data_IF_956516147164
#
_entry.id   IF_956516147164
#
_cell.length_a   1.000
_cell.length_b   1.000
_cell.length_c   1.000
_cell.angle_alpha   90.00
_cell.angle_beta   90.00
_cell.angle_gamma   90.00
#
_symmetry.space_group_name_H-M   'P 1'
#
loop_
_entity.id
_entity.type
_entity.pdbx_description
1 polymer ?
#
# COMPACT_ATOMS: atom_id res chain seq x y z
N UNK A 1 -20.76 26.31 -23.07
CA UNK A 1 -19.32 26.26 -23.22
C UNK A 1 -18.88 24.84 -23.32
N UNK A 2 -18.19 24.83 -24.42
CA UNK A 2 -17.55 23.14 -24.67
C UNK A 2 -17.04 21.87 -23.67
N UNK A 3 -17.74 21.16 -23.35
CA UNK A 3 -17.19 20.43 -22.24
C UNK A 3 -17.12 19.22 -23.23
N UNK A 4 -15.32 18.99 -23.28
CA UNK A 4 -14.75 18.72 -24.09
C UNK A 4 -14.47 17.30 -23.13
N UNK A 5 -15.01 15.98 -23.77
CA UNK A 5 -14.80 14.65 -23.18
C UNK A 5 -13.28 14.45 -23.09
N UNK A 6 -12.39 14.11 -21.90
CA UNK A 6 -11.49 13.85 -22.37
C UNK A 6 -10.86 12.86 -22.84
N UNK A 7 -10.18 12.97 -24.46
CA UNK A 7 -9.69 12.20 -25.21
C UNK A 7 -9.37 11.07 -24.36
N UNK A 8 -9.98 9.54 -24.64
CA UNK A 8 -9.31 8.50 -24.59
C UNK A 8 -7.70 8.34 -25.30
N UNK A 9 -6.62 8.81 -24.39
CA UNK A 9 -5.34 8.52 -24.72
C UNK A 9 -5.23 7.40 -25.44
N UNK A 10 -4.39 6.80 -26.59
CA UNK A 10 -3.78 5.52 -26.84
C UNK A 10 -2.98 4.63 -25.82
N UNK A 11 -3.22 3.96 -26.56
CA UNK A 11 -2.07 2.75 -25.54
C UNK A 11 -0.58 2.96 -25.57
N UNK A 12 -0.46 3.90 -26.64
CA UNK A 12 0.81 3.84 -26.99
C UNK A 12 1.21 5.41 -26.24
N UNK A 13 0.16 6.07 -25.97
CA UNK A 13 0.29 7.80 -25.16
C UNK A 13 0.49 7.34 -23.95
N UNK A 14 -0.45 6.64 -23.57
CA UNK A 14 -0.20 5.75 -21.96
C UNK A 14 1.21 4.93 -21.27
N UNK A 15 1.50 4.30 -22.34
CA UNK A 15 2.90 3.72 -22.59
C UNK A 15 4.32 4.81 -21.85
N UNK A 16 4.14 5.48 -22.85
CA UNK A 16 4.76 6.68 -23.35
C UNK A 16 4.64 7.55 -21.60
N UNK A 17 3.52 7.74 -21.44
CA UNK A 17 3.46 8.66 -19.52
C UNK A 17 3.67 7.79 -18.40
N UNK A 18 3.74 6.67 -18.94
CA UNK A 18 3.82 5.83 -17.60
C UNK A 18 5.50 5.60 -17.52
N UNK A 19 6.48 5.10 -19.03
CA UNK A 19 8.03 5.06 -18.58
C UNK A 19 8.46 6.79 -18.31
N UNK A 20 7.69 8.19 -18.95
CA UNK A 20 8.46 9.16 -18.28
C UNK A 20 8.30 9.32 -16.85
N UNK A 21 7.48 8.76 -16.08
CA UNK A 21 6.64 8.49 -14.69
C UNK A 21 7.94 7.66 -14.06
N UNK A 22 7.94 6.77 -14.33
CA UNK A 22 8.99 5.26 -13.63
C UNK A 22 10.25 5.68 -14.13
N UNK A 23 11.17 6.65 -15.03
CA UNK A 23 12.05 7.24 -14.96
C UNK A 23 12.45 8.32 -14.29
N UNK A 24 11.82 8.89 -13.46
CA UNK A 24 12.08 9.93 -12.45
C UNK A 24 12.29 9.34 -11.49
N UNK A 25 12.08 8.15 -10.88
CA UNK A 25 12.08 7.37 -9.93
C UNK A 25 11.46 8.07 -8.81
N UNK A 26 11.01 9.43 -8.58
CA UNK A 26 10.66 10.21 -7.92
C UNK A 26 9.12 9.80 -6.74
N UNK A 27 8.21 8.78 -7.64
CA UNK A 27 7.56 8.04 -7.14
C UNK A 27 6.05 9.23 -7.14
N UNK A 28 4.93 8.99 -6.89
CA UNK A 28 3.90 9.89 -6.70
C UNK A 28 4.40 10.87 -5.26
N UNK A 29 4.98 10.66 -4.77
CA UNK A 29 5.44 11.59 -2.97
C UNK A 29 6.26 12.42 -4.64
N UNK A 30 7.10 12.80 -5.30
CA UNK A 30 7.55 13.50 -6.54
C UNK A 30 6.59 14.35 -6.70
N UNK A 31 5.33 13.71 -7.14
CA UNK A 31 4.38 14.48 -8.04
C UNK A 31 3.91 15.61 -7.31
N UNK A 32 3.58 15.33 -5.51
CA UNK A 32 2.93 15.59 -4.91
C UNK A 32 4.05 17.26 -4.64
N UNK A 33 5.44 16.69 -4.36
CA UNK A 33 6.07 17.41 -3.46
C UNK A 33 6.36 18.29 -4.83
N UNK A 34 6.13 18.11 -6.17
CA UNK A 34 6.52 18.95 -7.00
C UNK A 34 4.95 19.98 -7.43
N UNK A 35 3.81 19.88 -6.73
CA UNK A 35 2.65 20.27 -6.83
C UNK A 35 1.68 20.76 -7.95
N UNK A 36 1.76 19.04 -8.54
CA UNK A 36 1.10 19.10 -9.91
C UNK A 36 -0.42 19.60 -9.80
N UNK A 37 -0.52 20.47 -10.67
CA UNK A 37 -2.13 20.83 -10.75
C UNK A 37 -3.45 19.91 -10.98
N UNK A 38 -2.52 18.92 -11.92
CA UNK A 38 -3.79 18.13 -12.40
C UNK A 38 -3.35 16.76 -11.70
N UNK A 39 -4.13 15.40 -11.85
CA UNK A 39 -3.42 13.89 -11.70
C UNK A 39 -3.43 13.61 -13.15
N UNK A 40 -1.92 12.89 -13.09
CA UNK A 40 -1.40 12.36 -14.67
C UNK A 40 -2.75 11.24 -15.21
N UNK A 41 -2.97 11.06 -16.19
CA UNK A 41 -3.68 10.26 -16.80
C UNK A 41 -3.61 8.83 -16.54
N UNK A 42 -2.56 8.56 -16.22
CA UNK A 42 -2.50 7.21 -15.82
C UNK A 42 -2.46 6.56 -14.30
N UNK A 43 -3.24 7.16 -13.57
CA UNK A 43 -3.85 7.06 -12.16
C UNK A 43 -5.13 7.45 -12.26
N UNK A 44 -5.65 7.81 -13.56
CA UNK A 44 -7.30 8.09 -13.34
C UNK A 44 -7.62 6.52 -13.87
N UNK A 45 -8.29 6.22 -13.27
CA UNK A 45 -9.28 5.05 -13.13
C UNK A 45 -10.22 4.99 -14.56
N UNK A 46 -10.27 4.06 -15.15
CA UNK A 46 -11.70 4.10 -16.49
C UNK A 46 -12.76 4.01 -15.27
N UNK A 47 -13.67 4.88 -16.10
CA UNK A 47 -15.25 4.57 -15.44
C UNK A 47 -15.71 2.94 -16.05
N UNK A 48 -15.28 2.49 -15.41
CA UNK A 48 -15.42 0.65 -15.48
C UNK A 48 -16.96 0.44 -14.86
N UNK A 49 -18.13 0.72 -15.27
CA UNK A 49 -19.29 0.48 -14.78
C UNK A 49 -19.68 1.09 -13.07
N UNK A 50 -20.00 2.71 -12.69
CA UNK A 50 -19.78 3.38 -11.52
C UNK A 50 -21.05 2.27 -10.26
N UNK A 51 -21.15 0.88 -10.06
CA UNK A 51 -22.07 0.38 -9.43
C UNK A 51 -21.50 0.29 -8.13
N UNK A 52 -20.37 0.27 -8.18
CA UNK A 52 -19.35 0.42 -6.70
C UNK A 52 -19.48 1.39 -5.99
N UNK A 53 -19.74 2.85 -6.53
CA UNK A 53 -19.47 3.78 -5.77
C UNK A 53 -21.06 4.69 -6.03
N UNK A 54 -22.15 4.03 -6.22
CA UNK A 54 -23.34 4.70 -6.30
C UNK A 54 -24.44 3.33 -5.87
N UNK A 55 -23.29 2.34 -5.22
CA UNK A 55 -24.10 2.05 -3.69
C UNK A 55 -24.24 2.96 -2.85
N UNK A 56 -25.12 3.29 -2.56
CA UNK A 56 -26.39 4.24 -1.31
C UNK A 56 -25.37 3.20 -0.23
N UNK A 57 -24.92 3.80 0.83
CA UNK A 57 -24.46 3.06 2.11
C UNK A 57 -26.11 2.55 2.49
N UNK A 58 -26.55 1.62 1.70
CA UNK A 58 -27.36 0.75 2.82
C UNK A 58 -26.20 -0.41 3.95
N UNK A 59 -26.28 0.42 5.05
CA UNK A 59 -25.66 -0.25 5.91
C UNK A 59 -25.80 -1.04 6.37
N UNK A 60 -26.04 -2.66 6.02
CA UNK A 60 -26.30 -3.54 6.39
C UNK A 60 -25.13 -3.56 7.09
N UNK A 61 -25.43 -3.80 8.57
CA UNK A 61 -24.68 -3.07 9.67
C UNK A 61 -23.28 -4.36 10.07
N UNK A 62 -22.59 -4.90 8.83
CA UNK A 62 -21.92 -5.54 9.38
C UNK A 62 -20.59 -5.07 9.28
N UNK A 63 -19.89 -5.02 11.10
CA UNK A 63 -18.87 -4.44 11.31
C UNK A 63 -17.84 -5.67 11.14
N UNK A 64 -16.59 -4.62 11.02
CA UNK A 64 -15.53 -5.81 11.25
C UNK A 64 -15.71 -6.20 12.15
N UNK A 65 -14.60 -7.69 12.94
CA UNK A 65 -14.86 -8.12 13.91
C UNK A 65 -13.49 -7.72 14.68
N UNK A 66 -13.82 -7.68 15.99
CA UNK A 66 -12.25 -7.75 16.87
C UNK A 66 -12.17 -9.07 17.57
N UNK A 67 -11.08 -9.34 17.32
CA UNK A 67 -10.49 -10.46 18.47
C UNK A 67 -9.32 -10.06 19.16
N UNK A 68 -10.12 -10.26 20.70
CA UNK A 68 -9.80 -10.13 21.84
C UNK A 68 -8.17 -11.16 22.16
N UNK A 69 -7.02 -10.78 21.76
CA UNK A 69 -5.75 -11.89 22.17
C UNK A 69 -5.88 -11.36 24.14
N UNK A 70 -5.91 -11.04 24.59
CA UNK A 70 -5.32 -10.93 25.86
C UNK A 70 -5.95 -12.74 26.71
N UNK A 71 -4.82 -12.83 27.14
CA UNK A 71 -4.95 -13.73 28.09
C UNK A 71 -4.74 -15.46 27.49
N UNK A 72 -4.26 -15.22 25.93
CA UNK A 72 -4.35 -16.79 25.27
C UNK A 72 -3.37 -17.33 25.91
N UNK A 73 -2.24 -16.56 26.17
CA UNK A 73 -0.99 -17.51 26.14
C UNK A 73 -0.99 -18.62 27.47
N UNK A 74 -1.74 -17.98 28.37
CA UNK A 74 -2.12 -18.72 29.92
C UNK A 74 -3.78 -19.63 30.05
N UNK A 75 -4.61 -19.12 29.52
CA UNK A 75 -6.17 -19.33 29.28
C UNK A 75 -6.43 -20.80 28.06
N UNK A 76 -6.02 -21.99 27.90
CA UNK A 76 -6.36 -22.85 26.81
C UNK A 76 -7.86 -22.58 26.56
N UNK A 77 -9.01 -22.31 27.63
CA UNK A 77 -10.18 -22.26 27.44
C UNK A 77 -10.11 -20.84 26.33
N UNK A 78 -10.09 -19.71 26.66
CA UNK A 78 -9.67 -18.86 26.16
C UNK A 78 -9.10 -18.63 24.88
N UNK A 79 -7.91 -19.84 24.58
CA UNK A 79 -7.31 -19.72 22.99
C UNK A 79 -8.13 -20.38 22.21
N UNK A 80 -9.02 -21.56 23.14
CA UNK A 80 -9.86 -22.07 21.55
C UNK A 80 -11.06 -21.28 21.58
N UNK A 81 -12.09 -20.18 22.00
CA UNK A 81 -13.05 -18.97 21.77
C UNK A 81 -12.27 -18.31 20.54
N UNK A 82 -10.85 -18.11 20.90
CA UNK A 82 -9.88 -16.94 19.89
C UNK A 82 -9.92 -17.61 18.73
N UNK A 83 -9.50 -18.77 18.65
CA UNK A 83 -9.33 -19.71 17.39
C UNK A 83 -10.67 -20.24 16.85
N UNK A 84 -11.93 -20.50 17.41
CA UNK A 84 -12.66 -20.52 16.68
C UNK A 84 -13.38 -18.69 15.99
N UNK A 85 -12.95 -17.80 16.84
CA UNK A 85 -13.15 -16.55 16.54
C UNK A 85 -12.43 -15.86 14.93
N UNK A 86 -11.45 -16.22 15.18
CA UNK A 86 -10.51 -16.02 14.25
C UNK A 86 -10.95 -16.99 12.71
N UNK A 87 -11.88 -18.41 12.81
CA UNK A 87 -12.22 -19.09 11.80
C UNK A 87 -12.93 -18.68 11.32
N UNK A 88 -14.26 -18.13 12.32
CA UNK A 88 -15.11 -17.67 11.51
C UNK A 88 -15.14 -16.35 11.29
N UNK A 89 -14.47 -15.55 11.60
CA UNK A 89 -14.19 -13.61 11.06
C UNK A 89 -13.23 -14.61 9.28
N UNK A 90 -12.94 -15.72 9.73
CA UNK A 90 -11.86 -15.99 7.96
C UNK A 90 -12.59 -16.41 7.19
N UNK A 91 -13.82 -17.08 7.95
CA UNK A 91 -15.01 -17.72 6.48
C UNK A 91 -15.90 -16.87 6.19
N UNK A 92 -16.39 -15.65 7.23
CA UNK A 92 -17.63 -14.95 6.81
C UNK A 92 -16.65 -13.96 6.11
N UNK A 93 -16.20 -12.81 6.42
CA UNK A 93 -15.31 -11.76 6.09
C UNK A 93 -14.31 -11.75 5.78
N UNK A 94 -12.99 -12.29 5.76
CA UNK A 94 -11.87 -12.59 5.06
C UNK A 94 -10.95 -11.57 5.95
N UNK A 95 -11.71 -10.74 6.72
CA UNK A 95 -11.06 -10.29 7.59
C UNK A 95 -11.50 -9.16 8.80
N UNK A 96 -10.35 -9.38 10.27
CA UNK A 96 -11.14 -8.96 11.42
C UNK A 96 -9.99 -7.72 11.81
N UNK A 97 -9.76 -6.77 12.98
CA UNK A 97 -9.30 -6.75 13.56
C UNK A 97 -8.59 -7.20 14.82
N UNK A 98 -7.22 -7.20 15.50
CA UNK A 98 -6.82 -7.78 16.50
C UNK A 98 -6.34 -7.16 18.03
N UNK A 99 -7.11 -7.13 18.89
CA UNK A 99 -6.41 -6.27 20.08
C UNK A 99 -5.54 -7.29 20.94
N UNK A 100 -5.13 -6.70 22.05
CA UNK A 100 -4.48 -7.24 23.13
C UNK A 100 -3.05 -8.28 22.02
N UNK A 101 -2.57 -7.96 20.98
CA UNK A 101 -1.56 -8.65 20.66
C UNK A 101 -0.51 -8.64 20.72
N UNK A 102 0.15 -8.18 21.75
CA UNK A 102 1.18 -8.35 22.56
C UNK A 102 2.45 -7.54 22.32
N UNK A 103 2.52 -6.96 20.90
CA UNK A 103 3.54 -5.65 20.35
C UNK A 103 3.13 -4.24 20.81
N UNK A 104 3.96 -3.96 21.76
CA UNK A 104 3.99 -2.67 22.37
C UNK A 104 3.80 -2.09 21.52
N UNK A 105 3.21 -0.56 21.98
CA UNK A 105 2.69 0.25 21.09
C UNK A 105 3.79 1.57 20.47
N UNK A 106 4.68 1.81 21.68
CA UNK A 106 5.85 2.13 21.36
C UNK A 106 6.44 1.73 19.82
N UNK A 107 6.69 0.24 19.38
CA UNK A 107 7.47 0.14 18.22
C UNK A 107 6.29 -0.04 17.19
N UNK A 108 4.79 0.11 17.37
CA UNK A 108 3.70 0.34 16.18
C UNK A 108 4.09 1.99 15.55
N UNK A 109 4.16 3.05 16.80
CA UNK A 109 4.76 4.07 16.80
C UNK A 109 5.72 4.54 15.55
N UNK A 110 7.03 3.92 16.72
CA UNK A 110 8.35 3.55 16.07
C UNK A 110 8.55 3.58 14.26
N UNK A 111 7.53 1.90 14.08
CA UNK A 111 7.34 1.95 13.04
C UNK A 111 6.78 2.73 11.67
N UNK A 112 5.54 3.41 12.21
CA UNK A 112 5.07 4.83 11.68
C UNK A 112 5.87 6.13 11.18
N UNK A 113 6.71 6.01 12.16
CA UNK A 113 7.46 7.32 12.24
C UNK A 113 8.47 7.10 11.37
N UNK A 114 9.26 5.80 11.36
CA UNK A 114 10.10 5.26 10.51
C UNK A 114 10.06 5.30 8.98
N UNK A 115 8.60 4.53 8.94
CA UNK A 115 7.99 4.99 7.38
C UNK A 115 8.09 6.51 6.55
N UNK A 116 7.08 7.40 7.84
CA UNK A 116 7.74 8.41 7.37
C UNK A 116 8.66 9.27 7.32
N UNK A 117 9.90 9.13 8.17
CA UNK A 117 11.21 9.43 7.95
C UNK A 117 11.79 9.20 7.04
N UNK A 118 11.48 7.70 5.81
CA UNK A 118 12.16 7.58 4.77
C UNK A 118 11.50 8.24 4.04
N UNK A 119 10.03 8.24 3.38
CA UNK A 119 9.32 9.21 2.73
C UNK A 119 9.60 10.51 2.42
N UNK A 120 9.66 10.84 3.61
CA UNK A 120 10.27 12.59 3.62
C UNK A 120 11.82 12.87 3.45
N UNK A 121 12.81 11.93 3.16
CA UNK A 121 13.95 12.16 2.45
C UNK A 121 13.96 12.87 0.90
N UNK A 122 15.24 13.32 1.00
CA UNK A 122 15.48 13.84 -0.38
C UNK A 122 15.00 12.81 -1.25
N UNK A 123 15.09 12.97 -2.47
CA UNK A 123 14.16 11.78 -3.72
C UNK A 123 15.50 11.56 -4.37
N UNK A 124 16.79 12.28 -4.22
CA UNK A 124 17.52 11.58 -4.93
C UNK A 124 18.34 10.32 -3.55
N UNK A 125 18.10 10.33 -2.43
CA UNK A 125 17.87 9.22 -1.08
C UNK A 125 16.99 8.61 -1.46
N UNK A 126 15.94 8.76 -1.38
CA UNK A 126 14.90 7.44 -2.16
C UNK A 126 14.76 6.85 -3.04
N UNK A 127 15.42 7.46 -4.16
CA UNK A 127 15.60 6.75 -5.54
C UNK A 127 17.02 5.65 -5.97
N UNK A 128 17.75 5.54 -4.60
CA UNK A 128 18.83 4.98 -4.68
C UNK A 128 18.27 3.42 -4.33
N UNK A 129 16.75 3.39 -3.53
CA UNK A 129 16.00 1.95 -3.34
C UNK A 129 14.86 1.66 -4.76
N UNK A 130 14.87 2.84 -5.62
CA UNK A 130 13.95 2.83 -6.42
C UNK A 130 14.26 1.82 -7.78
N UNK A 131 13.83 0.23 -7.84
CA UNK A 131 13.88 -0.91 -8.20
C UNK A 131 12.60 -1.62 -8.30
N UNK A 132 12.02 -1.84 -9.91
CA UNK A 132 11.66 -3.30 -10.11
C UNK A 132 11.83 -4.75 -10.56
N UNK A 133 13.09 -4.78 -9.88
CA UNK A 133 13.50 -6.41 -9.49
C UNK A 133 13.26 -6.70 -8.11
N UNK A 134 12.12 -6.82 -7.72
CA UNK A 134 11.63 -8.07 -6.53
C UNK A 134 12.77 -9.28 -6.13
N UNK A 135 13.21 -9.68 -7.45
CA UNK A 135 13.95 -11.35 -7.13
C UNK A 135 14.97 -11.03 -6.45
N UNK A 136 15.92 -10.18 -6.91
CA UNK A 136 17.32 -10.29 -6.16
C UNK A 136 17.33 -9.29 -5.31
N UNK A 137 16.49 -7.76 -5.03
CA UNK A 137 16.07 -6.78 -3.89
C UNK A 137 15.66 -7.07 -2.97
N UNK A 138 16.02 -7.43 -1.80
CA UNK A 138 15.16 -7.41 -0.60
C UNK A 138 14.82 -6.14 -0.25
N UNK A 139 15.18 -4.70 0.00
CA UNK A 139 14.75 -3.45 0.06
C UNK A 139 14.76 -2.80 -1.33
N UNK A 140 13.33 -2.44 -1.38
CA UNK A 140 12.89 -1.75 -2.62
C UNK A 140 11.95 -0.91 -2.13
N UNK A 141 12.13 0.55 -3.13
CA UNK A 141 11.10 1.22 -3.10
C UNK A 141 10.60 1.41 -4.47
N UNK A 142 9.47 1.97 -4.52
CA UNK A 142 8.94 2.35 -6.02
C UNK A 142 7.33 2.78 -5.89
N UNK A 143 6.81 3.19 -7.11
CA UNK A 143 5.39 3.00 -7.01
C UNK A 143 4.51 2.12 -8.10
N UNK A 144 4.10 1.19 -7.61
CA UNK A 144 2.75 -0.24 -8.40
C UNK A 144 3.96 -0.99 -8.76
N UNK A 145 3.71 -2.35 -8.16
CA UNK A 145 4.20 -3.18 -8.34
C UNK A 145 4.16 -3.78 -9.92
N UNK A 146 3.07 -3.37 -10.04
CA UNK A 146 2.19 -4.07 -11.46
C UNK A 146 1.72 -2.52 -12.30
N UNK A 147 2.49 -1.79 -11.92
CA UNK A 147 2.38 -0.47 -13.16
C UNK A 147 2.18 -1.02 -14.77
N UNK A 148 2.80 -1.89 -15.40
CA UNK A 148 2.83 -2.28 -16.56
C UNK A 148 1.55 -2.71 -16.74
N UNK A 149 1.41 -3.36 -16.43
CA UNK A 149 0.55 -4.37 -16.34
C UNK A 149 -1.31 -4.06 -15.79
N UNK A 150 -1.43 -2.87 -15.22
CA UNK A 150 -2.81 -2.19 -14.75
C UNK A 150 -3.38 -1.32 -16.01
N UNK A 151 -4.80 -1.32 -15.85
CA UNK A 151 -5.48 -0.12 -16.57
C UNK A 151 -4.66 1.33 -16.04
N UNK A 152 -4.75 1.68 -15.05
CA UNK A 152 -4.84 2.48 -14.32
C UNK A 152 -3.58 2.33 -13.25
N UNK A 153 -2.93 2.96 -12.49
CA UNK A 153 -1.94 2.92 -11.37
C UNK A 153 -2.72 3.50 -10.04
N UNK A 154 -2.10 2.87 -8.93
CA UNK A 154 -2.74 3.87 -7.74
C UNK A 154 -1.69 4.67 -7.40
N UNK A 155 -2.79 5.57 -6.65
CA UNK A 155 -1.78 7.06 -5.91
C UNK A 155 -1.09 6.94 -4.93
N UNK A 156 -0.26 5.90 -4.83
CA UNK A 156 0.26 5.43 -3.74
C UNK A 156 2.11 5.10 -4.30
N UNK A 157 2.90 5.49 -2.89
CA UNK A 157 4.45 4.53 -3.56
C UNK A 157 4.21 3.51 -2.16
N UNK A 158 5.49 2.35 -2.22
CA UNK A 158 5.23 1.23 -1.66
C UNK A 158 6.97 1.30 -1.00
N UNK A 159 7.62 1.33 0.09
CA UNK A 159 8.50 0.39 0.69
C UNK A 159 8.16 -0.92 1.00
N UNK A 160 9.12 -1.96 0.20
CA UNK A 160 9.19 -3.17 0.57
C UNK A 160 10.46 -4.06 1.52
N UNK A 161 10.17 -4.72 2.33
CA UNK A 161 11.57 -5.11 2.92
C UNK A 161 11.38 -6.32 2.97
N UNK A 162 12.27 -7.39 2.65
CA UNK A 162 11.76 -9.04 2.65
C UNK A 162 12.73 -9.52 3.65
N UNK A 163 11.90 -9.75 4.60
CA UNK A 163 12.87 -10.38 6.01
C UNK A 163 13.43 -11.58 6.26
N UNK A 164 12.27 -12.72 5.03
CA UNK A 164 12.23 -13.74 4.94
C UNK A 164 12.74 -14.44 3.89
N UNK A 165 13.51 -15.80 3.43
CA UNK A 165 14.00 -16.36 4.54
C UNK A 165 15.12 -16.07 5.21
N UNK A 166 15.99 -15.07 4.46
CA UNK A 166 17.39 -13.97 4.86
C UNK A 166 17.24 -12.98 5.58
N UNK A 167 17.09 -12.08 6.40
CA UNK A 167 17.03 -10.11 5.92
C UNK A 167 18.18 -9.93 5.51
N UNK A 168 17.61 -8.48 5.33
CA UNK A 168 18.91 -7.71 4.20
C UNK A 168 20.01 -7.93 5.63
N UNK A 169 21.34 -7.51 5.12
CA UNK A 169 22.35 -7.14 5.96
C UNK A 169 21.79 -5.46 6.21
N UNK A 170 22.77 -5.02 7.11
CA UNK A 170 22.00 -3.67 8.06
C UNK A 170 22.56 -2.54 7.23
N UNK A 171 23.39 -2.57 6.13
CA UNK A 171 24.37 -2.11 5.26
C UNK A 171 23.17 -1.93 4.19
N UNK A 172 21.84 -2.23 3.68
CA UNK A 172 21.33 -2.47 2.66
C UNK A 172 20.19 -2.13 3.04
N UNK A 173 19.76 -1.65 4.30
CA UNK A 173 18.52 -0.71 4.64
C UNK A 173 18.59 0.77 4.78
N UNK A 174 17.63 1.62 4.56
CA UNK A 174 18.13 3.18 4.83
C UNK A 174 18.26 3.33 5.81
N UNK A 175 19.00 4.60 6.47
CA UNK A 175 19.58 4.76 7.44
C UNK A 175 18.50 5.30 8.74
N UNK A 176 17.40 5.58 7.88
CA UNK A 176 15.87 6.33 9.01
C UNK A 176 15.47 5.05 9.46
N UNK A 177 15.82 3.89 9.01
CA UNK A 177 14.65 2.70 9.26
C UNK A 177 15.35 2.12 10.50
#
# INVERSE_FOLDING_TARGET
MDQTLPELKSDHDRKKELLAFDNTKAGVKGLVDDGVAKIPQIFIHPQDDDDYLNEKSSSSGTSIPFIDLKDVENDISRRNIVVEEVLRASESGGFFQVLNHGIPITILDEMIEGVKRFNEQPQEVRSQYYNRDYATKKVVYNSNFDLYQTKASGWRDTFLCSMAPYPPSPDELPETC
#
